data_IF_851638551898
#
_entry.id   IF_851638551898
#
_cell.length_a   1.000
_cell.length_b   1.000
_cell.length_c   1.000
_cell.angle_alpha   90.00
_cell.angle_beta   90.00
_cell.angle_gamma   90.00
#
_symmetry.space_group_name_H-M   'P 1'
#
loop_
_entity.id
_entity.type
_entity.pdbx_description
1 polymer ?
#
# COMPACT_ATOMS: atom_id res chain seq x y z
N UNK A 1 -3.26 24.66 54.22
CA UNK A 1 -2.60 23.75 53.35
C UNK A 1 -3.05 24.09 51.67
N UNK A 2 -3.32 25.18 51.11
CA UNK A 2 -3.94 25.52 49.76
C UNK A 2 -3.17 26.37 48.53
N UNK A 3 -2.01 26.59 49.52
CA UNK A 3 -1.29 27.94 48.70
C UNK A 3 -0.16 27.57 47.56
N UNK A 4 0.00 25.85 47.83
CA UNK A 4 0.91 25.01 47.07
C UNK A 4 0.58 24.07 45.99
N UNK A 5 -0.77 24.33 45.80
CA UNK A 5 -1.19 23.32 44.72
C UNK A 5 -2.00 24.80 43.83
N UNK A 6 -1.85 25.75 43.57
CA UNK A 6 -2.29 26.82 42.90
C UNK A 6 -0.80 27.30 41.69
N UNK A 7 0.21 27.34 42.75
CA UNK A 7 1.48 27.83 42.42
C UNK A 7 1.37 26.89 41.20
N UNK A 8 2.18 25.98 41.73
CA UNK A 8 2.05 24.40 40.66
C UNK A 8 1.14 24.39 39.50
N UNK A 9 0.13 24.65 39.58
CA UNK A 9 -0.69 24.47 38.10
C UNK A 9 -0.38 26.32 37.26
N UNK A 10 -0.23 27.31 38.03
CA UNK A 10 0.03 28.45 37.25
C UNK A 10 2.00 28.41 36.67
N UNK A 11 2.35 27.79 37.07
CA UNK A 11 3.75 27.31 36.43
C UNK A 11 3.56 26.33 35.49
N UNK A 12 3.49 24.90 35.69
CA UNK A 12 2.74 24.17 34.32
C UNK A 12 1.87 24.82 33.24
N UNK A 13 0.89 25.41 33.46
CA UNK A 13 0.38 25.75 32.73
C UNK A 13 0.83 26.98 31.82
N UNK A 14 1.65 27.99 32.47
CA UNK A 14 2.74 29.33 31.73
C UNK A 14 3.98 28.79 30.85
N UNK A 15 4.34 27.39 31.10
CA UNK A 15 5.18 26.72 30.54
C UNK A 15 4.81 25.93 28.98
N UNK A 16 3.45 25.61 29.55
CA UNK A 16 3.11 24.77 28.08
C UNK A 16 2.68 25.79 27.60
N UNK A 17 1.94 27.14 27.62
CA UNK A 17 1.82 28.10 27.07
C UNK A 17 2.96 28.93 26.11
N UNK A 18 3.85 29.08 26.70
CA UNK A 18 5.34 28.91 26.03
C UNK A 18 5.43 28.23 24.96
N UNK A 19 5.43 27.29 25.42
CA UNK A 19 5.93 26.03 24.24
C UNK A 19 5.03 25.90 23.13
N UNK A 20 3.89 26.16 23.28
CA UNK A 20 2.51 26.25 22.51
C UNK A 20 2.75 27.33 21.68
N UNK A 21 3.01 28.93 21.88
CA UNK A 21 3.52 29.95 21.40
C UNK A 21 4.60 29.57 20.51
N UNK A 22 5.56 29.47 20.79
CA UNK A 22 6.74 28.71 20.40
C UNK A 22 6.81 28.24 19.04
N UNK A 23 6.44 27.32 19.01
CA UNK A 23 5.57 26.47 17.70
C UNK A 23 4.31 27.11 17.04
N UNK A 24 3.27 27.45 17.03
CA UNK A 24 2.94 28.25 16.49
C UNK A 24 3.25 29.53 15.66
N UNK A 25 4.46 30.33 16.48
CA UNK A 25 5.21 31.35 15.73
C UNK A 25 5.50 30.78 14.57
N UNK A 26 6.37 29.17 14.84
CA UNK A 26 7.16 28.94 13.87
C UNK A 26 6.92 28.37 12.82
N UNK A 27 5.66 27.94 12.85
CA UNK A 27 4.41 27.51 11.83
C UNK A 27 4.05 28.34 10.91
N UNK A 28 4.05 29.75 11.69
CA UNK A 28 3.07 31.04 10.85
C UNK A 28 4.45 31.50 10.33
N UNK A 29 5.57 31.54 10.69
CA UNK A 29 7.01 31.73 10.32
C UNK A 29 7.63 31.07 8.55
N UNK A 30 6.94 29.54 8.89
CA UNK A 30 7.31 28.74 7.62
C UNK A 30 6.62 28.81 6.78
N UNK A 31 4.99 29.81 7.09
CA UNK A 31 4.21 29.59 6.22
C UNK A 31 4.18 30.88 5.01
N UNK A 32 4.53 32.06 6.12
CA UNK A 32 4.68 33.24 5.82
C UNK A 32 6.06 34.07 5.10
N UNK A 33 6.98 33.11 5.55
CA UNK A 33 8.17 33.68 4.68
C UNK A 33 9.00 32.78 3.94
N UNK A 34 8.47 31.61 3.75
CA UNK A 34 8.93 30.63 2.67
C UNK A 34 7.65 30.89 1.25
N UNK A 35 9.07 31.57 0.45
CA UNK A 35 8.62 32.10 -0.53
C UNK A 35 8.63 31.35 -1.74
N UNK A 36 8.98 30.01 -1.52
CA UNK A 36 9.41 28.81 -2.63
C UNK A 36 7.94 28.62 -3.12
N UNK A 37 7.36 28.13 -2.29
CA UNK A 37 5.89 27.13 -2.13
C UNK A 37 4.54 27.94 -2.38
N UNK A 38 3.74 27.21 -2.74
CA UNK A 38 2.33 28.43 -3.07
C UNK A 38 2.17 28.54 -1.26
N UNK A 39 1.37 29.53 -0.99
CA UNK A 39 0.65 29.33 0.48
C UNK A 39 0.41 28.64 1.32
N UNK A 40 -0.77 27.15 0.40
CA UNK A 40 -1.55 26.44 0.93
C UNK A 40 0.02 25.17 0.81
N UNK A 41 0.57 24.77 0.11
CA UNK A 41 1.71 23.81 0.22
C UNK A 41 2.60 24.35 1.10
N UNK A 42 3.12 25.22 1.52
CA UNK A 42 4.13 25.74 2.97
C UNK A 42 3.15 25.72 3.96
N UNK A 43 1.90 25.85 4.04
CA UNK A 43 0.79 25.30 5.11
C UNK A 43 0.76 24.15 5.50
N UNK A 44 0.81 22.82 4.69
CA UNK A 44 0.64 21.83 4.51
C UNK A 44 2.42 21.36 5.48
N UNK A 45 2.98 21.69 4.93
CA UNK A 45 4.24 21.31 5.20
C UNK A 45 4.39 21.42 6.64
N UNK A 46 4.77 23.00 6.96
CA UNK A 46 4.79 23.04 8.48
C UNK A 46 4.00 22.74 9.59
N UNK A 47 2.70 22.34 8.89
CA UNK A 47 1.75 21.38 9.71
C UNK A 47 1.92 19.93 10.24
N UNK A 48 2.49 19.06 9.10
CA UNK A 48 3.10 17.87 8.68
C UNK A 48 4.48 17.56 10.15
N UNK A 49 5.26 18.88 9.95
CA UNK A 49 6.83 18.74 10.62
C UNK A 49 6.51 19.24 12.33
N UNK A 50 5.40 20.64 12.66
CA UNK A 50 5.59 21.12 13.68
C UNK A 50 4.17 20.67 14.57
N UNK A 51 3.15 20.54 13.40
CA UNK A 51 1.59 20.22 14.21
C UNK A 51 1.38 19.26 15.24
N UNK A 52 2.32 17.96 15.15
CA UNK A 52 2.20 16.78 16.57
C UNK A 52 2.88 17.20 17.57
N UNK A 53 4.15 17.87 17.84
CA UNK A 53 4.46 19.13 18.92
C UNK A 53 3.49 20.14 19.82
N UNK A 54 3.07 20.89 18.57
CA UNK A 54 2.28 21.97 18.85
C UNK A 54 1.08 21.50 19.70
N UNK A 55 0.60 20.33 19.29
CA UNK A 55 -0.85 19.94 19.37
C UNK A 55 -0.42 19.08 20.87
N UNK A 56 0.23 18.41 21.29
CA UNK A 56 0.98 17.88 22.40
C UNK A 56 1.01 18.37 23.87
N UNK A 57 0.99 20.14 23.17
CA UNK A 57 1.25 20.85 24.40
C UNK A 57 0.09 21.80 24.58
N UNK A 58 -1.25 22.08 23.49
CA UNK A 58 -2.36 22.21 23.49
C UNK A 58 -2.98 21.75 24.10
N UNK A 59 -3.33 20.66 24.05
CA UNK A 59 -4.49 19.65 24.62
C UNK A 59 -4.51 19.36 26.28
N UNK A 60 -3.10 20.13 26.87
CA UNK A 60 -3.29 20.28 27.96
C UNK A 60 -3.80 21.47 28.94
N UNK A 61 -4.69 22.60 27.78
CA UNK A 61 -5.45 23.57 27.95
C UNK A 61 -6.64 23.73 27.60
N UNK A 62 -7.55 23.03 28.68
CA UNK A 62 -8.49 22.72 28.42
C UNK A 62 -9.63 23.57 27.27
N UNK A 63 -9.42 24.70 27.08
CA UNK A 63 -10.82 25.44 26.02
C UNK A 63 -9.61 25.42 24.98
N UNK A 64 -8.68 26.08 24.56
CA UNK A 64 -7.54 26.13 23.56
C UNK A 64 -7.66 24.48 22.89
N UNK A 65 -7.33 23.78 23.51
CA UNK A 65 -7.08 22.49 22.97
C UNK A 65 -8.50 21.83 22.26
N UNK A 66 -9.51 22.17 22.74
CA UNK A 66 -10.88 21.75 21.61
C UNK A 66 -10.69 22.99 20.38
N UNK A 67 -10.54 23.80 20.65
CA UNK A 67 -10.07 25.19 19.30
C UNK A 67 -8.79 24.62 18.37
N UNK A 68 -8.11 23.95 19.17
CA UNK A 68 -7.10 23.36 18.26
C UNK A 68 -6.91 21.61 17.99
N UNK A 69 -7.82 20.83 18.59
CA UNK A 69 -8.38 19.93 18.03
C UNK A 69 -9.78 20.41 16.52
N UNK A 70 -10.12 21.28 16.72
CA UNK A 70 -10.97 21.86 15.68
C UNK A 70 -10.23 22.23 14.78
N UNK A 71 -9.27 22.83 14.86
CA UNK A 71 -8.11 23.54 13.75
C UNK A 71 -7.19 22.00 13.14
N UNK A 72 -6.95 20.69 13.53
CA UNK A 72 -6.66 20.03 13.76
C UNK A 72 -7.46 19.06 12.80
N UNK A 73 -8.71 19.15 12.75
CA UNK A 73 -9.55 18.35 12.34
C UNK A 73 -10.01 19.40 10.94
N UNK A 74 -10.05 20.64 11.06
CA UNK A 74 -9.90 21.35 9.81
C UNK A 74 -8.57 21.43 9.15
N UNK A 75 -7.75 21.09 9.26
CA UNK A 75 -6.35 20.56 8.69
C UNK A 75 -6.38 19.42 7.61
N UNK A 76 -6.49 18.77 8.72
CA UNK A 76 -6.90 17.08 8.12
C UNK A 76 -7.92 17.03 6.96
N UNK A 77 -8.82 18.09 7.34
CA UNK A 77 -10.27 17.66 6.22
C UNK A 77 -9.60 18.33 4.78
N UNK A 78 -8.99 19.57 4.81
CA UNK A 78 -8.48 20.84 3.80
C UNK A 78 -7.04 19.77 3.52
N UNK A 79 -6.37 19.06 3.86
CA UNK A 79 -5.43 18.16 3.45
C UNK A 79 -6.14 17.13 2.46
N UNK A 80 -7.46 16.43 3.20
CA UNK A 80 -7.71 15.10 2.33
C UNK A 80 -8.85 16.02 1.34
N UNK A 81 -8.84 17.33 1.34
CA UNK A 81 -9.81 17.70 0.32
C UNK A 81 -9.24 18.17 -1.21
N UNK A 82 -7.39 18.49 -0.54
CA UNK A 82 -6.50 18.66 -1.79
C UNK A 82 -5.82 17.70 -2.19
N UNK A 83 -5.74 16.39 -1.37
CA UNK A 83 -5.32 15.02 -1.64
C UNK A 83 -6.06 13.82 -1.73
N UNK A 84 -6.79 14.05 -2.51
CA UNK A 84 -8.32 12.97 -2.97
C UNK A 84 -7.02 11.82 -2.84
N UNK A 85 -7.40 10.99 -2.03
CA UNK A 85 -7.08 8.85 -2.35
C UNK A 85 -7.49 8.57 -4.02
N UNK A 86 -6.46 8.01 -4.55
CA UNK A 86 -7.30 7.28 -6.12
C UNK A 86 -8.18 6.80 -5.71
N UNK A 87 -8.86 6.15 -5.13
CA UNK A 87 -10.47 5.95 -4.68
C UNK A 87 -11.45 7.40 -4.93
N UNK A 88 -11.46 8.11 -4.43
CA UNK A 88 -12.15 9.55 -4.29
C UNK A 88 -11.50 10.36 -5.38
N UNK A 89 -10.41 10.44 -6.43
CA UNK A 89 -10.46 10.96 -7.72
C UNK A 89 -11.15 10.25 -8.78
N UNK A 90 -11.20 8.93 -8.52
CA UNK A 90 -12.20 8.12 -9.15
C UNK A 90 -13.35 8.40 -8.82
N UNK A 91 -14.29 8.58 -7.63
CA UNK A 91 -15.18 9.03 -7.43
C UNK A 91 -15.71 10.00 -7.92
N UNK A 92 -14.83 11.30 -7.65
CA UNK A 92 -15.10 12.68 -8.62
C UNK A 92 -14.75 12.61 -9.98
N UNK A 93 -13.97 12.03 -10.89
CA UNK A 93 -13.80 12.26 -12.15
C UNK A 93 -14.82 11.05 -12.78
N UNK A 94 -15.42 9.99 -12.02
CA UNK A 94 -16.37 9.01 -12.61
C UNK A 94 -17.69 9.55 -13.68
N UNK A 95 -18.17 9.20 -14.95
CA UNK A 95 -19.41 9.25 -14.95
C UNK A 95 -20.56 10.22 -14.34
N UNK A 96 -20.54 9.45 -13.48
CA UNK A 96 -21.67 10.00 -11.92
C UNK A 96 -20.92 11.11 -11.18
N UNK A 97 -19.42 10.89 -11.23
CA UNK A 97 -19.11 12.03 -10.51
C UNK A 97 -19.42 13.66 -10.71
N UNK A 98 -18.90 14.17 -10.12
CA UNK A 98 -19.37 15.93 -9.97
C UNK A 98 -18.59 16.83 -10.81
N UNK A 99 -17.20 16.17 -11.19
CA UNK A 99 -16.19 16.76 -12.43
C UNK A 99 -16.23 15.58 -13.54
N UNK A 100 -17.07 14.82 -14.16
CA UNK A 100 -16.88 13.49 -15.08
C UNK A 100 -15.80 14.34 -16.24
N UNK A 101 -14.88 13.55 -16.04
CA UNK A 101 -13.71 13.84 -17.08
C UNK A 101 -14.22 13.43 -18.96
N UNK A 102 -15.49 12.40 -18.72
CA UNK A 102 -15.87 12.21 -20.05
C UNK A 102 -15.01 10.89 -20.15
N UNK A 103 -14.99 9.99 -19.65
CA UNK A 103 -14.22 8.81 -19.72
C UNK A 103 -14.97 7.60 -20.47
N UNK A 104 -14.69 6.95 -21.55
CA UNK A 104 -15.21 5.51 -21.55
C UNK A 104 -15.70 4.59 -20.92
N UNK A 105 -16.13 3.81 -21.00
CA UNK A 105 -16.69 2.87 -19.76
C UNK A 105 -15.36 2.04 -19.72
N UNK A 106 -14.75 1.47 -20.46
CA UNK A 106 -13.12 0.49 -20.80
C UNK A 106 -11.96 1.55 -19.57
N UNK A 107 -12.22 3.15 -19.40
CA UNK A 107 -11.11 3.50 -19.12
C UNK A 107 -11.46 3.52 -17.71
N UNK A 108 -13.27 3.59 -17.55
CA UNK A 108 -13.74 4.01 -16.05
C UNK A 108 -13.51 2.41 -15.26
N UNK A 109 -13.60 1.76 -16.05
CA UNK A 109 -13.52 0.27 -14.92
C UNK A 109 -12.01 -0.05 -15.15
N UNK A 110 -11.27 -0.01 -15.76
CA UNK A 110 -9.60 -0.62 -15.48
C UNK A 110 -8.97 0.20 -14.60
N UNK A 111 -9.28 1.66 -14.36
CA UNK A 111 -9.20 2.12 -13.09
C UNK A 111 -9.87 2.04 -11.40
N UNK A 112 -10.78 1.59 -11.86
CA UNK A 112 -11.83 1.41 -10.63
C UNK A 112 -10.98 -0.25 -10.45
N UNK A 113 -10.58 -1.03 -11.51
CA UNK A 113 -10.18 -2.63 -11.45
C UNK A 113 -8.47 -1.76 -10.48
N UNK A 114 -7.81 -1.23 -10.85
CA UNK A 114 -6.47 -0.95 -10.67
C UNK A 114 -6.69 -0.36 -8.95
N UNK A 115 -7.48 0.13 -8.87
CA UNK A 115 -8.12 0.83 -7.47
C UNK A 115 -7.96 -0.22 -6.28
N UNK A 116 -9.20 -1.26 -6.48
CA UNK A 116 -9.74 -2.19 -5.59
C UNK A 116 -9.48 -3.80 -5.86
N UNK A 117 -9.19 -3.82 -7.00
CA UNK A 117 -8.35 -5.62 -7.40
C UNK A 117 -7.36 -5.80 -7.54
N UNK A 118 -6.36 -4.89 -7.01
CA UNK A 118 -4.83 -5.49 -7.13
C UNK A 118 -4.80 -6.96 -6.03
N UNK A 119 -3.91 -7.75 -6.91
CA UNK A 119 -3.78 -9.09 -6.02
C UNK A 119 -3.04 -8.77 -4.41
N UNK A 120 -3.07 -9.47 -3.75
CA UNK A 120 -2.27 -9.54 -2.26
C UNK A 120 -1.34 -10.40 -1.68
N UNK A 121 -0.67 -10.43 -1.52
CA UNK A 121 0.56 -11.99 -0.99
C UNK A 121 0.40 -11.68 0.27
N UNK A 122 -0.13 -13.16 0.73
CA UNK A 122 0.36 -13.31 2.45
C UNK A 122 1.13 -14.63 2.62
N UNK A 123 1.77 -14.67 3.43
CA UNK A 123 2.49 -15.35 3.91
C UNK A 123 2.27 -16.55 4.86
N UNK A 124 1.58 -17.70 4.68
CA UNK A 124 1.11 -18.61 5.60
C UNK A 124 2.14 -19.15 6.70
N UNK A 125 3.70 -18.86 6.09
CA UNK A 125 4.58 -19.61 7.22
C UNK A 125 5.18 -20.95 6.90
N UNK A 126 5.49 -21.46 7.06
CA UNK A 126 6.13 -23.38 7.17
C UNK A 126 5.11 -24.35 7.18
N UNK A 127 4.98 -25.10 6.51
CA UNK A 127 3.69 -25.96 6.73
C UNK A 127 4.51 -27.04 6.15
N UNK A 128 4.21 -28.06 6.92
CA UNK A 128 5.11 -29.83 6.27
C UNK A 128 4.24 -30.46 5.40
N UNK A 129 4.59 -30.82 4.41
CA UNK A 129 3.87 -31.31 3.52
C UNK A 129 3.48 -32.99 3.38
N UNK A 130 2.25 -32.96 3.63
CA UNK A 130 1.37 -34.72 4.04
C UNK A 130 2.86 -35.91 2.92
N UNK A 131 3.34 -35.62 2.09
CA UNK A 131 3.49 -36.71 1.15
C UNK A 131 5.19 -37.03 1.40
N UNK A 132 5.77 -36.40 1.66
CA UNK A 132 7.23 -36.15 2.00
C UNK A 132 8.01 -35.56 3.07
N UNK A 133 7.09 -35.29 3.76
CA UNK A 133 7.75 -34.41 5.39
C UNK A 133 8.56 -33.41 4.78
N UNK A 134 8.22 -32.66 3.75
CA UNK A 134 9.01 -31.60 3.58
C UNK A 134 8.61 -30.30 3.95
N UNK A 135 9.47 -29.55 4.57
CA UNK A 135 9.09 -27.91 4.78
C UNK A 135 9.09 -27.34 3.78
N UNK A 136 7.93 -26.77 3.53
CA UNK A 136 7.64 -25.65 2.48
C UNK A 136 7.01 -24.70 2.84
N UNK A 137 7.91 -23.48 2.56
CA UNK A 137 6.94 -22.08 2.91
C UNK A 137 5.62 -21.60 2.03
N UNK A 138 4.64 -21.81 2.74
CA UNK A 138 3.30 -21.40 1.85
C UNK A 138 2.93 -19.77 1.40
N UNK A 139 3.16 -19.18 0.48
CA UNK A 139 2.40 -17.82 0.14
C UNK A 139 0.71 -18.24 -0.59
N UNK A 140 0.19 -17.23 0.18
CA UNK A 140 -1.54 -17.10 -1.05
C UNK A 140 -1.37 -15.82 -1.44
N UNK A 141 -1.66 -15.78 -2.71
CA UNK A 141 -1.83 -14.55 -4.01
C UNK A 141 -3.28 -14.95 -3.70
N UNK A 142 -4.03 -13.70 -3.58
CA UNK A 142 -5.77 -13.25 -3.67
C UNK A 142 -5.51 -12.81 -4.81
N UNK A 143 -6.57 -13.04 -5.76
CA UNK A 143 -6.48 -12.26 -7.15
C UNK A 143 -8.08 -11.77 -7.09
N UNK A 144 -8.52 -10.23 -6.68
CA UNK A 144 -9.49 -9.83 -6.22
C UNK A 144 -9.78 -10.16 -7.68
N UNK A 145 -11.73 -10.21 -8.29
CA UNK A 145 -12.19 -9.95 -9.48
C UNK A 145 -11.58 -10.55 -10.15
N UNK A 146 -10.98 -12.34 -9.82
CA UNK A 146 -11.14 -13.16 -10.11
C UNK A 146 -11.40 -14.76 -10.07
N UNK A 147 -12.59 -15.70 -10.70
CA UNK A 147 -12.55 -16.67 -10.38
C UNK A 147 -12.19 -18.12 -10.67
N UNK A 148 -11.99 -18.70 -10.81
CA UNK A 148 -11.85 -20.19 -11.06
C UNK A 148 -12.52 -20.36 -12.08
N UNK A 149 -13.44 -19.91 -12.26
CA UNK A 149 -14.79 -19.59 -14.10
C UNK A 149 -14.43 -18.74 -14.74
N UNK A 150 -13.71 -17.77 -14.43
CA UNK A 150 -13.94 -16.67 -15.13
C UNK A 150 -12.25 -16.04 -15.59
N UNK A 151 -11.09 -17.59 -15.17
CA UNK A 151 -9.93 -17.49 -15.71
C UNK A 151 -9.57 -18.38 -17.10
N UNK A 152 -9.10 -17.12 -17.78
CA UNK A 152 -8.92 -17.50 -18.71
C UNK A 152 -6.90 -17.37 -19.10
N UNK A 153 -6.33 -18.35 -20.02
CA UNK A 153 -5.34 -18.24 -20.01
C UNK A 153 -4.55 -16.54 -20.01
N UNK A 154 -5.53 -16.22 -20.60
CA UNK A 154 -4.62 -14.39 -20.33
C UNK A 154 -4.90 -13.71 -19.11
N UNK A 155 -5.50 -14.21 -18.51
CA UNK A 155 -6.39 -13.59 -16.89
C UNK A 155 -4.35 -13.61 -16.17
N UNK A 156 -3.52 -14.27 -15.78
CA UNK A 156 -2.62 -14.11 -14.94
C UNK A 156 -1.12 -14.16 -15.82
N UNK A 157 -0.28 -13.60 -16.12
CA UNK A 157 1.56 -14.05 -16.26
C UNK A 157 2.25 -13.25 -14.93
N UNK A 158 3.30 -14.05 -15.30
CA UNK A 158 4.33 -13.66 -13.71
C UNK A 158 5.37 -13.29 -14.40
N UNK A 159 6.80 -13.31 -13.97
CA UNK A 159 8.35 -13.93 -13.76
C UNK A 159 8.76 -13.33 -12.74
N UNK A 160 9.51 -14.25 -11.84
CA UNK A 160 10.02 -14.81 -10.65
C UNK A 160 10.99 -14.37 -10.61
N UNK A 161 12.20 -13.68 -10.17
CA UNK A 161 13.59 -13.46 -9.97
C UNK A 161 13.69 -14.14 -8.54
N UNK A 162 14.78 -15.06 -8.39
CA UNK A 162 15.06 -15.18 -6.82
C UNK A 162 16.98 -14.89 -7.03
N UNK A 163 16.67 -13.73 -5.97
CA UNK A 163 17.73 -13.41 -5.15
C UNK A 163 18.54 -14.06 -4.34
N UNK A 164 19.59 -13.94 -4.14
CA UNK A 164 20.78 -14.62 -3.40
C UNK A 164 21.46 -14.01 -3.54
N UNK A 165 22.09 -12.92 -2.34
CA UNK A 165 23.51 -12.01 -2.28
C UNK A 165 23.33 -11.45 -3.64
N UNK A 166 24.29 -11.46 -4.27
CA UNK A 166 24.93 -11.06 -5.86
C UNK A 166 23.95 -11.74 -7.21
N UNK A 167 23.96 -13.21 -6.23
CA UNK A 167 23.22 -14.11 -7.41
C UNK A 167 21.82 -13.86 -8.17
N UNK A 168 21.47 -14.08 -9.22
CA UNK A 168 20.03 -14.04 -9.81
C UNK A 168 19.67 -14.90 -10.15
N UNK A 169 18.45 -15.49 -10.01
CA UNK A 169 18.26 -16.90 -10.43
C UNK A 169 16.58 -16.62 -11.35
N UNK A 170 16.40 -17.29 -12.80
CA UNK A 170 15.12 -16.65 -13.14
C UNK A 170 14.27 -18.16 -12.29
N UNK A 171 12.96 -18.21 -11.65
CA UNK A 171 12.32 -19.28 -10.88
C UNK A 171 10.93 -19.07 -11.50
N UNK A 172 10.56 -18.46 -12.59
CA UNK A 172 9.13 -18.68 -13.15
C UNK A 172 8.70 -19.52 -13.15
N UNK A 173 9.24 -20.82 -13.84
CA UNK A 173 8.82 -21.93 -14.39
C UNK A 173 8.34 -22.72 -13.41
N UNK A 174 9.68 -22.96 -11.96
CA UNK A 174 9.72 -23.75 -10.84
C UNK A 174 8.60 -23.41 -10.49
N UNK A 175 8.40 -22.24 -10.23
CA UNK A 175 7.34 -21.56 -9.93
C UNK A 175 5.71 -21.59 -9.85
N UNK A 176 5.53 -22.11 -11.42
CA UNK A 176 4.46 -22.45 -11.88
C UNK A 176 4.22 -24.06 -11.61
N UNK A 177 4.81 -25.25 -11.52
CA UNK A 177 4.78 -26.03 -11.28
C UNK A 177 4.38 -26.47 -9.90
N UNK A 178 4.85 -25.63 -8.58
CA UNK A 178 4.54 -25.57 -7.54
C UNK A 178 2.85 -24.99 -7.11
N UNK A 179 2.25 -24.53 -8.28
CA UNK A 179 0.78 -24.27 -8.03
C UNK A 179 -0.08 -24.48 -7.87
N UNK A 180 -1.01 -23.94 -6.87
CA UNK A 180 -2.19 -25.02 -6.69
C UNK A 180 -3.47 -23.75 -6.10
N UNK A 181 -4.51 -24.23 -6.34
CA UNK A 181 -5.63 -23.38 -6.32
C UNK A 181 -5.57 -23.89 -4.37
N UNK A 182 -6.37 -22.53 -3.71
CA UNK A 182 -6.46 -22.67 -2.59
C UNK A 182 -8.28 -22.18 -2.21
N UNK A 183 -8.62 -21.23 -3.15
CA UNK A 183 -10.05 -21.03 -3.00
C UNK A 183 -10.17 -20.28 -4.50
N UNK A 184 -11.50 -20.73 -4.85
CA UNK A 184 -12.35 -20.27 -6.16
C UNK A 184 -12.78 -18.72 -6.80
N UNK A 185 -13.23 -18.06 -5.19
CA UNK A 185 -14.02 -16.71 -5.09
C UNK A 185 -13.64 -16.18 -3.96
N UNK A 186 -13.10 -14.86 -3.67
CA UNK A 186 -11.73 -14.67 -4.95
C UNK A 186 -10.83 -15.53 -5.12
N UNK A 187 -10.33 -15.69 -6.47
CA UNK A 187 -9.00 -16.90 -6.82
C UNK A 187 -8.05 -16.85 -5.88
N UNK A 188 -7.67 -17.66 -5.04
CA UNK A 188 -6.28 -17.84 -4.29
C UNK A 188 -5.46 -18.72 -4.46
N UNK A 189 -4.62 -18.45 -5.06
CA UNK A 189 -3.24 -19.32 -5.34
C UNK A 189 -2.64 -19.71 -4.37
N UNK A 190 -2.15 -21.33 -3.75
CA UNK A 190 -0.89 -21.44 -3.09
C UNK A 190 0.45 -21.47 -3.74
N UNK A 191 1.15 -20.53 -3.57
CA UNK A 191 2.79 -20.85 -3.84
C UNK A 191 3.27 -21.37 -2.95
N UNK A 192 3.90 -22.60 -2.97
CA UNK A 192 4.79 -23.37 -2.49
C UNK A 192 6.56 -23.15 -3.11
N UNK A 193 6.99 -22.76 -1.59
CA UNK A 193 8.44 -22.54 -1.82
C UNK A 193 9.35 -23.27 -1.29
N UNK A 194 10.09 -23.66 -1.96
CA UNK A 194 10.87 -25.43 -1.27
C UNK A 194 12.01 -24.58 0.15
N UNK A 195 12.57 -25.82 0.69
CA UNK A 195 13.47 -25.78 1.55
C UNK A 195 14.32 -24.37 1.23
N UNK A 196 15.55 -24.80 0.28
CA UNK A 196 16.59 -24.92 0.02
C UNK A 196 16.73 -23.31 -0.76
N UNK A 197 15.16 -22.89 -1.06
CA UNK A 197 15.37 -20.62 -1.16
C UNK A 197 15.37 -20.13 -0.08
N UNK A 198 15.14 -20.84 0.86
CA UNK A 198 14.72 -19.95 2.57
C UNK A 198 16.11 -19.70 3.02
N UNK A 199 16.42 -18.26 3.91
CA UNK A 199 17.39 -17.86 4.22
C UNK A 199 17.18 -16.35 4.30
N UNK A 200 17.93 -15.91 5.34
CA UNK A 200 18.53 -14.83 5.89
C UNK A 200 18.35 -13.68 4.48
N UNK A 201 19.33 -13.68 3.41
CA UNK A 201 19.01 -12.82 2.71
C UNK A 201 18.67 -12.75 1.05
N UNK A 202 17.77 -13.76 1.70
CA UNK A 202 17.40 -14.52 -0.33
C UNK A 202 15.50 -13.36 0.23
N UNK A 203 15.61 -12.43 -1.19
CA UNK A 203 14.73 -12.09 -1.63
C UNK A 203 14.03 -12.97 -3.23
N UNK A 204 12.27 -13.18 -3.21
CA UNK A 204 11.73 -13.29 -4.29
C UNK A 204 11.17 -12.15 -4.64
N UNK A 205 11.31 -11.73 -5.95
CA UNK A 205 10.95 -11.27 -6.56
C UNK A 205 10.02 -11.71 -7.66
N UNK A 206 8.90 -10.88 -7.67
CA UNK A 206 7.63 -11.17 -8.42
C UNK A 206 6.66 -10.44 -8.97
N UNK A 207 6.84 -10.44 -10.43
CA UNK A 207 6.40 -9.12 -11.26
C UNK A 207 5.18 -9.99 -11.60
N UNK A 208 3.97 -9.39 -11.59
CA UNK A 208 2.27 -9.80 -11.57
C UNK A 208 1.80 -9.00 -12.57
N UNK A 209 1.20 -9.84 -14.18
CA UNK A 209 0.41 -8.95 -14.87
C UNK A 209 -0.91 -9.91 -14.37
N UNK A 210 -1.42 -8.99 -14.18
CA UNK A 210 -3.29 -9.59 -13.73
C UNK A 210 -4.55 -8.97 -14.57
N UNK A 211 -5.50 -9.31 -15.14
CA UNK A 211 -5.89 -8.65 -16.05
C UNK A 211 -7.23 -9.66 -15.40
N UNK A 212 -7.94 -9.03 -14.24
CA UNK A 212 -9.32 -9.06 -13.96
C UNK A 212 -10.56 -8.99 -14.90
N UNK A 213 -11.70 -9.42 -14.31
CA UNK A 213 -13.04 -9.49 -15.41
C UNK A 213 -13.79 -7.96 -15.55
N UNK A 214 -13.29 -6.86 -14.83
CA UNK A 214 -13.76 -5.74 -14.99
C UNK A 214 -12.58 -4.87 -15.95
N UNK A 215 -11.84 -5.36 -15.64
CA UNK A 215 -10.34 -4.87 -16.40
C UNK A 215 -9.97 -4.97 -17.96
N UNK A 216 -10.18 -4.31 -18.92
CA UNK A 216 -10.02 -4.15 -20.30
C UNK A 216 -8.10 -4.55 -20.67
N UNK A 217 -7.19 -4.52 -19.60
CA UNK A 217 -5.88 -4.80 -20.00
C UNK A 217 -5.64 -5.00 -18.21
N UNK A 218 -3.95 -5.33 -18.30
CA UNK A 218 -3.46 -5.96 -17.38
C UNK A 218 -3.81 -4.31 -16.24
N UNK A 219 -3.74 -4.84 -14.70
CA UNK A 219 -3.37 -3.78 -14.17
C UNK A 219 -2.07 -3.44 -13.83
N UNK A 220 -2.11 -1.82 -13.88
CA UNK A 220 -0.72 -0.85 -13.80
C UNK A 220 0.19 -1.23 -15.41
N UNK A 221 -0.60 -1.22 -15.88
CA UNK A 221 0.51 -1.91 -17.35
C UNK A 221 1.32 -0.81 -17.74
N UNK A 222 0.76 0.45 -17.87
CA UNK A 222 1.47 1.51 -17.78
C UNK A 222 2.36 2.12 -17.05
N UNK A 223 2.50 1.74 -15.92
CA UNK A 223 3.41 1.57 -14.88
C UNK A 223 4.35 0.46 -14.58
N UNK A 224 4.47 -0.13 -15.57
CA UNK A 224 5.51 -1.16 -15.30
C UNK A 224 4.78 -2.96 -14.66
N UNK A 225 3.34 -3.11 -14.27
CA UNK A 225 2.80 -4.33 -13.87
C UNK A 225 2.89 -4.22 -12.37
N UNK A 226 2.70 -5.38 -11.88
CA UNK A 226 2.72 -5.27 -10.32
C UNK A 226 4.06 -6.00 -9.89
N UNK A 227 5.06 -5.24 -8.88
CA UNK A 227 6.07 -5.55 -8.48
C UNK A 227 5.83 -5.82 -7.01
N UNK A 228 6.14 -7.19 -6.68
CA UNK A 228 6.18 -7.75 -5.05
C UNK A 228 7.45 -7.94 -4.58
N UNK A 229 8.34 -7.74 -3.66
CA UNK A 229 9.61 -7.84 -3.42
C UNK A 229 9.14 -8.63 -2.05
N UNK A 230 9.26 -10.31 -1.95
CA UNK A 230 8.73 -11.30 -0.89
C UNK A 230 10.34 -11.34 -0.43
N UNK A 231 10.44 -11.22 1.25
CA UNK A 231 11.55 -11.31 1.61
C UNK A 231 11.52 -13.29 2.49
N UNK A 232 12.38 -14.05 2.14
CA UNK A 232 12.42 -15.58 2.30
C UNK A 232 13.05 -15.52 3.43
N UNK A 233 13.46 -14.67 4.41
CA UNK A 233 14.16 -14.94 6.13
C UNK A 233 12.98 -15.22 6.79
N UNK A 234 13.15 -15.98 8.16
CA UNK A 234 12.31 -16.27 9.04
C UNK A 234 11.45 -15.39 9.75
N UNK A 235 11.75 -13.97 9.24
CA UNK A 235 11.89 -12.62 10.56
C UNK A 235 9.94 -12.44 9.82
N UNK A 236 9.62 -12.79 8.79
CA UNK A 236 8.70 -12.09 7.93
C UNK A 236 7.31 -12.99 7.79
N UNK A 237 6.57 -12.50 9.09
CA UNK A 237 5.30 -13.64 8.84
C UNK A 237 4.39 -12.88 9.01
N UNK A 238 3.11 -13.45 8.40
CA UNK A 238 1.70 -12.97 8.69
C UNK A 238 1.58 -11.35 8.17
N UNK A 239 2.29 -10.83 7.67
CA UNK A 239 1.85 -9.30 6.99
C UNK A 239 1.43 -9.52 5.78
N UNK A 240 0.27 -8.74 5.26
CA UNK A 240 0.15 -8.56 3.73
C UNK A 240 1.27 -8.00 2.92
N UNK A 241 1.92 -8.63 1.87
CA UNK A 241 2.78 -8.18 1.59
C UNK A 241 1.56 -7.31 0.02
N UNK A 242 2.04 -6.23 -0.10
CA UNK A 242 1.56 -5.32 -1.53
C UNK A 242 2.13 -5.15 -2.39
N UNK A 243 1.99 -4.81 -3.99
CA UNK A 243 2.89 -4.60 -4.77
C UNK A 243 3.78 -2.70 -4.18
N UNK A 244 4.57 -3.04 -4.77
CA UNK A 244 5.49 -1.87 -4.80
C UNK A 244 5.16 -1.02 -6.22
N UNK A 245 4.73 0.76 -5.16
CA UNK A 245 4.54 1.73 -6.52
C UNK A 245 6.16 1.98 -7.35
N UNK A 246 6.45 1.33 -8.41
CA UNK A 246 7.68 1.54 -8.63
C UNK A 246 7.61 2.42 -10.35
N UNK A 247 7.72 3.64 -10.42
CA UNK A 247 7.96 4.22 -11.34
C UNK A 247 8.30 3.60 -12.08
N UNK A 248 8.31 2.77 -13.17
CA UNK A 248 9.83 2.85 -14.43
C UNK A 248 9.38 3.65 -15.51
N UNK A 249 10.60 4.09 -15.91
CA UNK A 249 10.29 5.13 -17.27
C UNK A 249 10.81 4.06 -18.44
N UNK A 250 9.92 3.49 -18.99
CA UNK A 250 10.26 2.65 -20.68
C UNK A 250 9.07 1.91 -20.84
N UNK A 251 9.81 1.32 -22.07
CA UNK A 251 9.27 0.07 -22.40
C UNK A 251 9.05 -1.13 -21.48
N UNK A 252 8.37 -1.29 -20.70
CA UNK A 252 8.26 -2.17 -20.17
C UNK A 252 7.92 -3.35 -20.79
N UNK A 253 8.58 -4.89 -20.42
CA UNK A 253 8.47 -6.16 -21.01
C UNK A 253 7.09 -6.51 -20.41
N UNK A 254 6.34 -7.35 -20.79
CA UNK A 254 5.17 -8.15 -20.42
C UNK A 254 5.50 -9.56 -19.75
N UNK A 255 5.25 -10.03 -18.39
CA UNK A 255 5.57 -10.97 -18.32
C UNK A 255 5.58 -12.11 -18.90
N UNK A 256 6.94 -12.79 -18.82
CA UNK A 256 6.71 -14.11 -19.97
C UNK A 256 6.28 -15.33 -19.77
N UNK A 257 5.81 -16.30 -18.38
CA UNK A 257 5.37 -16.62 -17.90
C UNK A 257 4.27 -16.70 -18.18
N UNK A 258 3.11 -17.55 -18.50
CA UNK A 258 2.00 -17.28 -18.32
C UNK A 258 1.02 -18.52 -17.66
N UNK A 259 0.37 -18.59 -16.69
CA UNK A 259 -0.48 -19.35 -16.12
C UNK A 259 -1.83 -19.49 -17.27
N UNK A 260 -1.56 -20.73 -17.04
CA UNK A 260 -2.60 -21.20 -17.65
C UNK A 260 -4.08 -22.14 -17.04
N UNK A 261 -5.35 -21.41 -17.25
CA UNK A 261 -6.61 -22.53 -16.84
C UNK A 261 -6.31 -23.92 -16.60
N UNK A 262 -5.69 -24.79 -17.47
CA UNK A 262 -5.49 -25.67 -17.32
C UNK A 262 -4.30 -26.47 -16.03
N UNK A 263 -3.61 -25.39 -15.59
CA UNK A 263 -2.58 -25.73 -14.76
C UNK A 263 -3.74 -25.42 -13.42
N UNK A 264 -4.39 -25.01 -13.11
CA UNK A 264 -5.43 -24.25 -12.08
C UNK A 264 -6.76 -25.47 -11.81
N UNK A 265 -6.35 -26.73 -12.93
CA UNK A 265 -7.73 -27.30 -12.51
C UNK A 265 -7.27 -28.82 -12.33
N UNK A 266 -6.52 -28.58 -11.46
CA UNK A 266 -5.95 -30.44 -10.71
C UNK A 266 -7.19 -30.31 -9.45
N UNK A 267 -7.65 -31.49 -9.46
CA UNK A 267 -9.18 -32.30 -8.92
C UNK A 267 -9.86 -31.60 -8.57
#
# INVERSE_FOLDING_TARGET
MALTGDVGATGVNAALTLQTGKELIGMLKDIYLDTTYSKIEAASLAWSTRGPRFLKFSIQLTPWGLAFTALQLGGEALFNYSNPEEQQRWLLYCMWGHEPQGWDWSTHSQRLAEINLLPTIFDNGIIHRLTDGESIRSFHIVLPGLTQASFEDTSLRWEAELQYSSNKQDVSEVLRHTLSVFSVSPLTLTLSIPQNWQGHNTILLLRLAVKPALASTYLNADKGYLNYRIALGMDSLNKPIKASSTHQTGRVSLPTTQIKKESLDDE
#
